data_IF_011787969139
#
_entry.id   IF_011787969139
#
_cell.length_a   1.000
_cell.length_b   1.000
_cell.length_c   1.000
_cell.angle_alpha   90.00
_cell.angle_beta   90.00
_cell.angle_gamma   90.00
#
_symmetry.space_group_name_H-M   'P 1'
#
loop_
_entity.id
_entity.type
_entity.pdbx_description
1 polymer ?
#
# COMPACT_ATOMS: atom_id res chain seq x y z
N UNK A 1 -9.83 -8.05 5.96
CA UNK A 1 -9.33 -9.73 6.44
C UNK A 1 -7.70 -8.69 6.65
N UNK A 2 -6.81 -10.21 7.24
CA UNK A 2 -5.53 -9.43 7.61
C UNK A 2 -5.04 -9.85 6.31
N UNK A 3 -3.88 -8.84 5.07
CA UNK A 3 -3.55 -9.10 4.27
C UNK A 3 -2.48 -10.31 4.32
N UNK A 4 -2.16 -11.03 5.29
CA UNK A 4 -1.22 -12.03 5.23
C UNK A 4 -1.69 -13.21 5.14
N UNK A 5 -3.46 -13.45 5.45
CA UNK A 5 -4.21 -14.36 5.23
C UNK A 5 -4.89 -14.46 3.44
N UNK A 6 -5.05 -12.84 3.52
CA UNK A 6 -5.82 -12.88 1.96
C UNK A 6 -5.06 -12.62 1.04
N UNK A 7 -3.57 -12.12 1.10
CA UNK A 7 -2.82 -11.69 0.20
C UNK A 7 -3.24 -12.68 -1.35
N UNK A 8 -2.93 -14.25 -1.12
CA UNK A 8 -3.00 -15.27 -2.28
C UNK A 8 -3.99 -14.81 -3.06
N UNK A 9 -5.44 -14.92 -2.06
CA UNK A 9 -6.81 -14.65 -2.35
C UNK A 9 -6.61 -13.78 -3.79
N UNK A 10 -6.62 -12.36 -3.16
CA UNK A 10 -5.78 -10.90 -3.55
C UNK A 10 -5.50 -11.31 -5.23
N UNK A 11 -4.19 -11.84 -4.65
CA UNK A 11 -3.44 -12.45 -5.82
C UNK A 11 -3.70 -12.97 -7.41
N UNK A 12 -4.67 -14.29 -7.16
CA UNK A 12 -5.42 -14.90 -7.87
C UNK A 12 -6.51 -14.11 -8.20
N UNK A 13 -7.41 -13.47 -7.67
CA UNK A 13 -8.30 -13.11 -8.31
C UNK A 13 -8.05 -11.94 -8.77
N UNK A 14 -7.66 -11.02 -8.40
CA UNK A 14 -7.99 -9.19 -8.45
C UNK A 14 -6.96 -8.84 -8.66
N UNK A 15 -5.93 -9.49 -9.44
CA UNK A 15 -4.20 -9.35 -9.34
C UNK A 15 -4.20 -9.04 -10.76
N UNK A 16 -2.96 -8.04 -10.68
CA UNK A 16 -2.19 -7.60 -11.99
C UNK A 16 -1.07 -7.54 -12.23
N UNK A 17 -0.56 -8.94 -12.51
CA UNK A 17 0.88 -9.24 -12.67
C UNK A 17 1.73 -8.44 -13.46
N UNK A 18 2.44 -7.76 -12.85
CA UNK A 18 3.75 -6.80 -13.06
C UNK A 18 5.26 -6.84 -13.06
N UNK A 19 5.59 -8.07 -13.32
CA UNK A 19 6.72 -8.94 -14.04
C UNK A 19 6.94 -9.91 -13.21
N UNK A 20 7.51 -10.46 -13.69
CA UNK A 20 8.30 -12.20 -13.25
C UNK A 20 9.24 -12.46 -14.07
N UNK A 21 10.72 -12.75 -13.45
CA UNK A 21 11.59 -13.73 -13.75
C UNK A 21 12.21 -14.92 -12.70
N UNK A 22 12.83 -15.71 -13.17
CA UNK A 22 13.44 -17.02 -12.25
C UNK A 22 13.22 -16.62 -10.98
N UNK A 23 14.25 -15.16 -10.20
CA UNK A 23 14.16 -15.05 -8.83
C UNK A 23 13.39 -14.05 -8.15
N UNK A 24 12.91 -13.24 -9.18
CA UNK A 24 11.37 -11.85 -8.60
C UNK A 24 10.39 -11.88 -9.04
N UNK A 25 9.59 -11.92 -8.43
CA UNK A 25 7.70 -11.63 -9.12
C UNK A 25 7.19 -10.15 -8.50
N UNK A 26 6.82 -9.74 -8.83
CA UNK A 26 6.41 -8.58 -8.93
C UNK A 26 4.81 -8.63 -9.48
N UNK A 27 4.01 -7.82 -8.39
CA UNK A 27 2.27 -7.64 -8.60
C UNK A 27 1.93 -6.47 -7.85
N UNK A 28 0.73 -6.05 -8.04
CA UNK A 28 -0.15 -5.27 -7.66
C UNK A 28 -1.46 -5.13 -8.08
N UNK A 29 -1.79 -4.62 -6.59
CA UNK A 29 -3.78 -4.83 -6.57
C UNK A 29 -4.10 -2.91 -6.71
N UNK A 30 -5.15 -3.04 -7.64
CA UNK A 30 -5.99 -1.76 -7.83
C UNK A 30 -7.18 -1.83 -6.92
N UNK A 31 -7.65 -2.96 -6.01
CA UNK A 31 -8.25 -2.57 -5.02
C UNK A 31 -8.61 -1.53 -4.40
N UNK A 32 -10.36 -1.05 -4.84
CA UNK A 32 -10.24 0.78 -4.81
C UNK A 32 -9.99 0.81 -3.52
N UNK A 33 -10.18 -0.38 -1.95
CA UNK A 33 -9.68 0.85 -1.07
C UNK A 33 -8.17 0.14 -0.34
N UNK A 34 -7.56 -0.41 -1.22
CA UNK A 34 -6.13 -1.06 -0.54
C UNK A 34 -5.38 -1.31 -2.36
N UNK A 35 -4.60 -0.15 -2.49
CA UNK A 35 -3.78 -0.14 -3.76
C UNK A 35 -2.30 -0.49 -2.53
N UNK A 36 -1.64 -1.48 -3.60
CA UNK A 36 -0.31 -1.86 -3.28
C UNK A 36 0.41 -2.55 -4.20
N UNK A 37 1.74 -2.23 -4.39
CA UNK A 37 2.36 -3.64 -4.85
C UNK A 37 3.45 -4.39 -4.01
N UNK A 38 3.60 -5.52 -4.55
CA UNK A 38 4.02 -6.48 -3.87
C UNK A 38 5.03 -6.59 -4.48
N UNK A 39 6.26 -7.42 -3.67
CA UNK A 39 7.97 -8.05 -4.53
C UNK A 39 7.92 -9.26 -3.55
N UNK A 40 7.94 -10.48 -4.40
CA UNK A 40 8.48 -11.71 -3.84
C UNK A 40 9.77 -12.44 -4.53
N UNK A 41 10.56 -13.18 -3.31
CA UNK A 41 11.84 -13.35 -4.16
C UNK A 41 12.64 -14.03 -2.59
N UNK A 42 13.30 -15.02 -2.83
CA UNK A 42 14.32 -15.99 -2.27
C UNK A 42 15.43 -14.89 -2.21
N UNK A 43 15.88 -14.13 -2.74
CA UNK A 43 16.97 -13.27 -2.93
C UNK A 43 16.54 -11.74 -2.37
N UNK A 44 17.10 -11.48 -0.82
CA UNK A 44 17.08 -9.77 -0.69
C UNK A 44 17.52 -8.76 -1.90
N UNK A 45 18.44 -9.41 -2.41
CA UNK A 45 19.13 -8.13 -3.58
C UNK A 45 17.75 -7.46 -4.87
N UNK A 46 17.04 -9.03 -4.99
CA UNK A 46 16.01 -8.57 -5.63
C UNK A 46 15.46 -7.56 -5.31
N UNK A 47 14.97 -8.20 -4.22
CA UNK A 47 14.02 -7.39 -3.72
C UNK A 47 14.73 -5.58 -3.32
N UNK A 48 15.67 -5.48 -3.17
CA UNK A 48 16.45 -4.32 -2.88
C UNK A 48 16.39 -3.34 -4.44
N UNK A 49 16.71 -4.59 -5.68
CA UNK A 49 16.86 -3.65 -6.47
C UNK A 49 15.77 -2.98 -7.48
N UNK A 50 14.77 -4.06 -7.35
CA UNK A 50 13.13 -3.07 -7.23
C UNK A 50 12.69 -2.61 -7.05
N UNK A 51 13.00 -2.41 -5.44
CA UNK A 51 12.72 -1.44 -4.24
C UNK A 51 13.41 -0.10 -4.54
N UNK A 52 14.46 -0.37 -4.98
CA UNK A 52 14.95 1.41 -5.31
C UNK A 52 14.44 1.68 -6.82
N UNK A 53 14.06 1.02 -7.74
CA UNK A 53 13.39 1.32 -8.94
C UNK A 53 11.98 2.11 -8.77
N UNK A 54 11.16 1.24 -7.72
CA UNK A 54 10.00 1.88 -7.79
C UNK A 54 10.16 2.96 -6.77
N UNK A 55 11.17 3.39 -5.31
CA UNK A 55 11.76 4.44 -4.58
C UNK A 55 11.53 5.72 -5.37
N UNK A 56 12.73 5.10 -6.49
CA UNK A 56 13.07 6.10 -7.51
C UNK A 56 11.86 7.13 -7.99
N UNK A 57 10.97 6.16 -8.90
CA UNK A 57 9.88 6.30 -9.83
C UNK A 57 8.69 7.49 -8.67
N UNK A 58 8.47 7.07 -7.53
CA UNK A 58 7.73 7.68 -6.63
C UNK A 58 8.48 9.06 -5.49
N UNK A 59 9.37 9.16 -5.56
CA UNK A 59 10.51 10.37 -5.56
C UNK A 59 9.99 11.26 -6.65
N UNK A 60 9.84 10.82 -7.50
CA UNK A 60 9.90 12.26 -8.67
C UNK A 60 8.59 12.64 -9.27
N UNK A 61 7.29 11.88 -8.13
CA UNK A 61 6.29 12.61 -8.25
C UNK A 61 5.94 12.87 -6.95
N UNK A 62 6.85 12.63 -5.89
CA UNK A 62 6.48 13.15 -4.45
C UNK A 62 7.01 14.86 -4.43
N UNK A 63 6.20 15.56 -4.99
CA UNK A 63 6.47 16.90 -4.86
C UNK A 63 7.41 17.72 -3.98
N UNK A 64 8.79 17.79 -4.25
CA UNK A 64 9.65 18.78 -2.91
C UNK A 64 9.93 17.66 -1.29
N UNK A 65 9.45 16.13 -1.41
CA UNK A 65 9.71 15.57 -0.63
C UNK A 65 11.02 15.06 -0.55
N UNK A 66 11.82 14.53 1.07
CA UNK A 66 12.93 14.11 0.97
C UNK A 66 13.03 12.62 0.43
N UNK A 67 11.96 12.04 0.95
CA UNK A 67 11.47 10.97 0.94
C UNK A 67 9.82 10.31 0.27
N UNK A 68 9.23 9.20 -0.51
CA UNK A 68 8.32 9.46 -0.77
C UNK A 68 7.12 8.60 0.41
N UNK A 69 6.46 9.02 0.63
CA UNK A 69 5.58 8.67 1.80
C UNK A 69 4.77 7.20 1.37
N UNK A 70 5.31 6.38 1.93
CA UNK A 70 4.50 4.67 2.01
C UNK A 70 4.30 3.93 3.25
N UNK A 71 3.12 3.11 3.22
CA UNK A 71 3.30 2.30 4.04
C UNK A 71 4.08 0.82 3.60
N UNK A 72 4.48 -0.17 4.69
CA UNK A 72 5.29 -1.48 4.19
C UNK A 72 5.30 -2.55 5.14
N UNK A 73 4.65 -3.58 4.63
CA UNK A 73 4.72 -4.63 5.46
C UNK A 73 5.42 -5.70 4.64
N UNK A 74 6.42 -6.47 5.94
CA UNK A 74 7.33 -7.44 5.21
C UNK A 74 7.12 -8.54 6.08
N UNK A 75 7.28 -9.73 5.33
CA UNK A 75 7.37 -11.16 5.83
C UNK A 75 8.62 -11.90 5.41
N UNK A 76 8.97 -13.10 6.18
CA UNK A 76 9.73 -13.71 5.22
C UNK A 76 9.30 -15.36 5.80
N UNK A 77 8.86 -15.94 5.02
CA UNK A 77 8.26 -16.75 5.13
C UNK A 77 8.90 -18.40 3.80
N UNK A 78 9.33 -19.39 4.39
CA UNK A 78 9.40 -20.39 3.57
C UNK A 78 10.61 -20.36 1.85
N UNK A 79 11.62 -19.83 2.75
CA UNK A 79 12.96 -19.24 2.22
C UNK A 79 12.77 -17.96 1.07
N UNK A 80 11.61 -17.01 1.05
CA UNK A 80 10.89 -16.28 0.17
C UNK A 80 10.75 -14.82 1.23
N UNK A 81 11.21 -13.72 0.63
CA UNK A 81 10.71 -12.40 1.26
C UNK A 81 9.38 -11.99 0.28
N UNK A 82 8.46 -11.63 1.43
CA UNK A 82 7.54 -11.13 0.74
C UNK A 82 7.47 -9.48 1.16
N UNK A 83 7.43 -8.32 0.26
CA UNK A 83 7.15 -6.75 0.53
C UNK A 83 6.43 -6.38 -0.57
N UNK A 84 5.25 -6.21 0.51
CA UNK A 84 3.77 -5.10 0.49
C UNK A 84 4.28 -3.58 0.82
N UNK A 85 4.10 -2.83 -0.56
CA UNK A 85 4.33 -1.57 -0.28
C UNK A 85 2.85 -0.84 -0.58
N UNK A 86 1.90 -0.12 0.13
CA UNK A 86 1.13 0.70 0.08
C UNK A 86 1.74 2.10 -0.10
N UNK A 87 1.62 2.69 -1.35
CA UNK A 87 1.68 3.93 -1.60
C UNK A 87 0.67 4.91 -1.54
N UNK A 88 1.51 6.06 -0.25
CA UNK A 88 0.56 7.40 0.07
C UNK A 88 1.04 8.37 -0.49
N UNK A 89 0.07 9.28 -0.60
CA UNK A 89 -0.05 10.92 -0.52
C UNK A 89 -0.64 11.60 0.53
N UNK A 90 -0.92 11.06 1.40
CA UNK A 90 -0.76 12.30 2.64
C UNK A 90 -1.16 11.11 4.15
N UNK A 91 -0.40 12.17 4.95
CA UNK A 91 0.10 11.79 6.31
C UNK A 91 -1.44 10.89 6.95
N UNK A 92 -2.33 11.99 6.94
CA UNK A 92 -3.26 12.15 7.65
C UNK A 92 -4.90 12.14 6.78
N UNK A 93 -5.89 12.00 7.34
CA UNK A 93 -7.33 11.99 6.31
C UNK A 93 -7.89 13.22 7.02
N UNK A 94 -8.64 13.94 6.17
CA UNK A 94 -9.36 14.87 6.57
C UNK A 94 -10.40 14.79 7.62
N UNK A 95 -11.40 13.89 7.71
CA UNK A 95 -11.30 13.47 9.05
C UNK A 95 -10.82 13.75 10.60
N UNK A 96 -9.55 13.52 10.57
CA UNK A 96 -8.32 13.49 11.44
C UNK A 96 -8.33 14.92 12.53
N UNK A 97 -8.96 16.25 11.33
CA UNK A 97 -8.49 17.18 11.36
C UNK A 97 -10.07 18.10 11.40
N UNK A 98 -11.15 17.02 11.61
CA UNK A 98 -12.88 18.06 11.75
C UNK A 98 -12.82 17.97 13.02
N UNK A 99 -13.48 19.01 13.32
CA UNK A 99 -13.86 19.48 14.89
C UNK A 99 -15.37 18.47 15.24
N UNK A 100 -15.59 18.80 16.95
CA UNK A 100 -17.18 18.05 17.35
C UNK A 100 -17.19 16.38 16.50
N UNK A 101 -18.46 15.93 16.45
CA UNK A 101 -18.75 14.72 16.33
C UNK A 101 -18.41 14.28 14.80
N UNK A 102 -18.10 15.26 13.96
CA UNK A 102 -17.43 15.01 12.40
C UNK A 102 -15.83 14.42 12.64
N UNK A 103 -15.30 14.45 13.60
CA UNK A 103 -14.10 13.82 13.94
C UNK A 103 -13.59 12.49 14.01
N UNK A 104 -12.64 12.10 13.41
CA UNK A 104 -12.18 10.58 13.81
C UNK A 104 -11.20 10.57 13.60
N UNK A 105 -10.28 10.70 14.89
CA UNK A 105 -8.93 10.52 14.81
C UNK A 105 -8.34 8.81 14.56
N UNK A 106 -8.36 8.77 13.18
CA UNK A 106 -8.29 7.59 12.70
C UNK A 106 -7.19 7.81 11.39
N UNK A 107 -5.97 7.34 11.19
CA UNK A 107 -5.02 7.50 10.25
C UNK A 107 -4.48 6.49 9.63
N UNK A 108 -4.85 6.03 8.69
CA UNK A 108 -4.96 4.66 8.19
C UNK A 108 -2.88 4.22 7.78
N UNK A 109 -2.42 3.41 8.51
CA UNK A 109 -1.24 3.01 9.09
C UNK A 109 -1.08 1.79 7.95
N UNK A 110 0.41 1.12 7.98
CA UNK A 110 0.70 0.16 7.83
C UNK A 110 -0.39 -1.48 8.13
N UNK A 111 -0.42 -1.16 9.40
CA UNK A 111 -1.39 -2.28 10.10
C UNK A 111 -2.88 -2.26 9.53
N UNK A 112 -3.45 -0.76 9.19
CA UNK A 112 -4.95 -0.59 8.84
C UNK A 112 -5.08 -1.41 6.96
N UNK A 113 -3.62 -0.56 6.35
CA UNK A 113 -3.93 -0.90 5.21
C UNK A 113 -3.62 -2.66 4.75
N UNK A 114 -3.50 -3.02 6.02
CA UNK A 114 -3.01 -4.45 6.19
C UNK A 114 -4.22 -5.56 6.93
N UNK A 115 -5.54 -4.50 6.85
CA UNK A 115 -7.24 -4.87 7.31
C UNK A 115 -7.46 -5.00 8.51
N UNK A 116 -6.37 -4.69 9.81
CA UNK A 116 -6.78 -4.40 10.74
C UNK A 116 -6.96 -3.35 11.37
N UNK A 117 -8.18 -2.54 11.20
CA UNK A 117 -8.56 -0.86 11.45
C UNK A 117 -8.36 -0.69 13.11
N UNK A 118 -7.77 0.04 13.14
CA UNK A 118 -7.70 0.31 15.17
C UNK A 118 -7.78 2.28 14.98
N UNK A 119 -9.01 1.90 16.09
CA UNK A 119 -9.45 3.00 16.85
C UNK A 119 -9.09 3.45 18.17
N UNK A 120 -8.65 4.08 18.64
CA UNK A 120 -7.34 4.46 19.26
C UNK A 120 -8.64 5.66 20.73
N UNK A 121 -9.61 5.49 20.08
CA UNK A 121 -11.11 6.38 21.14
C UNK A 121 -12.29 5.96 20.52
N UNK A 122 -12.98 5.42 21.82
CA UNK A 122 -14.08 4.28 21.71
C UNK A 122 -15.37 5.37 21.02
N UNK A 123 -15.62 6.76 21.00
CA UNK A 123 -16.26 7.19 20.22
C UNK A 123 -16.17 6.83 18.40
N UNK A 124 -14.91 7.10 18.32
CA UNK A 124 -14.38 6.48 16.51
C UNK A 124 -14.68 5.36 16.39
N UNK A 125 -14.36 4.37 17.39
CA UNK A 125 -15.13 2.92 16.85
C UNK A 125 -16.39 2.61 16.89
N UNK A 126 -17.03 3.46 17.59
CA UNK A 126 -18.74 3.56 17.57
C UNK A 126 -19.34 4.72 16.13
N UNK A 127 -18.59 5.17 15.75
CA UNK A 127 -19.13 6.49 14.69
C UNK A 127 -18.37 5.75 13.33
N UNK A 128 -17.48 5.04 13.04
CA UNK A 128 -17.00 4.92 12.02
C UNK A 128 -17.72 3.81 10.90
N UNK A 129 -18.13 4.52 10.28
CA UNK A 129 -18.85 3.79 8.86
C UNK A 129 -17.87 2.73 7.78
N UNK A 130 -18.23 2.03 6.99
CA UNK A 130 -18.23 1.44 6.26
C UNK A 130 -17.42 2.92 4.95
N UNK A 131 -18.28 3.66 4.56
CA UNK A 131 -18.53 5.19 3.98
C UNK A 131 -17.11 5.68 4.26
N UNK A 132 -17.03 6.16 5.65
CA UNK A 132 -15.75 7.11 6.23
C UNK A 132 -14.48 6.46 5.88
N UNK A 133 -14.30 4.73 5.82
CA UNK A 133 -12.96 3.86 5.80
C UNK A 133 -12.92 4.23 4.06
N UNK A 134 -13.90 3.94 3.13
CA UNK A 134 -13.56 4.12 1.73
C UNK A 134 -13.04 5.53 1.73
N UNK A 135 -13.70 6.28 2.13
CA UNK A 135 -13.29 7.71 2.04
C UNK A 135 -11.81 8.23 2.33
N UNK A 136 -10.93 7.69 3.68
CA UNK A 136 -10.09 7.95 4.79
C UNK A 136 -8.83 6.91 3.85
N UNK A 137 -9.51 5.81 3.50
CA UNK A 137 -8.20 4.90 2.71
C UNK A 137 -7.71 5.52 0.77
N UNK A 138 -8.83 6.29 0.46
CA UNK A 138 -8.71 6.39 -0.70
C UNK A 138 -8.16 8.15 -0.79
N UNK A 139 -8.09 8.82 0.32
CA UNK A 139 -7.76 10.08 0.83
C UNK A 139 -6.55 10.09 0.52
N UNK A 140 -5.65 8.87 1.68
CA UNK A 140 -4.38 9.23 1.76
C UNK A 140 -3.63 8.01 1.23
N UNK A 141 -4.44 7.35 0.43
CA UNK A 141 -3.73 6.35 -0.65
C UNK A 141 -3.36 7.42 -2.26
N UNK A 142 -2.35 6.96 -3.29
CA UNK A 142 -1.86 7.78 -4.41
C UNK A 142 -3.50 7.88 -5.24
N UNK A 143 -3.09 8.17 -6.52
CA UNK A 143 -4.30 8.85 -7.38
C UNK A 143 -4.00 7.01 -7.97
N UNK A 144 -4.93 6.92 -8.65
CA UNK A 144 -5.05 6.01 -10.05
C UNK A 144 -3.74 5.76 -11.03
N UNK A 145 -3.96 7.31 -11.57
CA UNK A 145 -3.12 7.62 -12.12
C UNK A 145 -1.06 7.47 -11.72
N UNK A 146 -1.06 8.03 -10.65
CA UNK A 146 0.10 7.77 -10.05
C UNK A 146 0.38 6.44 -9.38
N UNK A 147 -0.65 5.19 -9.43
CA UNK A 147 -0.32 4.04 -8.80
C UNK A 147 -0.21 3.28 -10.61
N UNK A 148 -0.74 3.54 -10.85
CA UNK A 148 -0.76 2.89 -12.63
C UNK A 148 0.96 3.27 -13.15
N UNK A 149 1.35 4.82 -12.78
CA UNK A 149 3.18 5.28 -13.17
C UNK A 149 3.74 4.26 -12.40
N UNK A 150 3.41 4.48 -11.38
CA UNK A 150 4.43 3.19 -10.37
C UNK A 150 4.42 1.89 -10.54
N UNK A 151 3.40 1.24 -11.38
CA UNK A 151 3.53 -0.34 -11.95
C UNK A 151 4.19 -0.17 -13.02
N UNK A 152 3.94 0.66 -13.69
CA UNK A 152 5.27 0.70 -15.18
C UNK A 152 6.21 1.09 -15.09
N UNK A 153 6.44 1.55 -13.55
CA UNK A 153 7.97 2.04 -13.19
C UNK A 153 8.73 0.29 -12.72
N UNK A 154 8.34 -0.41 -12.13
CA UNK A 154 8.08 -1.83 -11.99
C UNK A 154 8.42 -2.61 -13.04
N UNK A 155 7.49 -2.33 -14.32
CA UNK A 155 7.29 -3.25 -15.18
C UNK A 155 8.36 -3.22 -16.53
N UNK A 156 8.92 -1.95 -16.17
CA UNK A 156 10.12 -1.27 -17.06
C UNK A 156 11.15 -2.65 -16.37
N UNK A 157 11.50 -3.00 -15.25
CA UNK A 157 12.78 -3.36 -14.58
C UNK A 157 12.80 -4.95 -14.87
N UNK A 158 11.71 -5.25 -16.09
CA UNK A 158 12.07 -6.65 -16.35
C UNK A 158 12.27 -6.83 -18.06
N UNK A 159 12.35 -5.50 -18.47
CA UNK A 159 12.53 -5.18 -20.34
C UNK A 159 13.80 -5.09 -20.23
#
# INVERSE_FOLDING_TARGET
MPIEEEYNFIKDTNGRPAGKNGKLEVFASKNFSRKFISFESGSKIEILNIFKILYAGFLRISSGAAEPMMNIISSYENNMWRVIIFPRRKHRPGFYFKDGNKKIVVSPAAVDFGGVCITPRKEDFEKITKQNLEEMFNEVSVSAEFFEFLINRCEMYFR
#
